data_IF_130952092755
#
_entry.id   IF_130952092755
#
_cell.length_a   1.000
_cell.length_b   1.000
_cell.length_c   1.000
_cell.angle_alpha   90.00
_cell.angle_beta   90.00
_cell.angle_gamma   90.00
#
_symmetry.space_group_name_H-M   'P 1'
#
loop_
_entity.id
_entity.type
_entity.pdbx_description
1 polymer ?
#
# COMPACT_ATOMS: atom_id res chain seq x y z
N UNK A 1 -21.36 18.44 -1.14
CA UNK A 1 -22.08 17.70 -1.30
C UNK A 1 -22.04 17.05 -0.21
N UNK A 2 -23.01 16.19 0.16
CA UNK A 2 -23.21 15.25 1.57
C UNK A 2 -22.46 14.13 0.96
N UNK A 3 -21.75 13.68 1.79
CA UNK A 3 -21.41 12.06 2.38
C UNK A 3 -21.82 11.35 2.25
N UNK A 4 -21.71 10.36 0.81
CA UNK A 4 -22.67 9.00 0.51
C UNK A 4 -22.32 8.12 1.79
N UNK A 5 -20.87 8.07 2.09
CA UNK A 5 -20.51 6.90 3.53
C UNK A 5 -19.68 8.00 4.79
N UNK A 6 -19.39 7.19 5.56
CA UNK A 6 -18.97 7.37 6.56
C UNK A 6 -17.23 6.92 6.58
N UNK A 7 -16.86 5.81 6.01
CA UNK A 7 -16.03 5.76 5.60
C UNK A 7 -15.49 5.26 4.19
N UNK A 8 -14.17 4.84 3.69
CA UNK A 8 -13.93 4.27 2.52
C UNK A 8 -12.68 3.26 2.85
N UNK A 9 -12.77 2.26 3.05
CA UNK A 9 -11.92 1.03 2.90
C UNK A 9 -11.23 0.78 1.22
N UNK A 10 -9.97 0.93 1.06
CA UNK A 10 -9.14 0.07 0.15
C UNK A 10 -8.70 -0.75 0.43
N UNK A 11 -8.54 -2.76 -0.02
CA UNK A 11 -8.02 -3.65 -0.04
C UNK A 11 -7.20 -4.29 -1.22
N UNK A 12 -5.89 -3.95 -1.59
CA UNK A 12 -5.34 -4.63 -2.25
C UNK A 12 -4.79 -6.03 -2.00
N UNK A 13 -5.29 -6.71 -3.24
CA UNK A 13 -4.38 -7.91 -2.72
C UNK A 13 -3.51 -7.92 -3.98
N UNK A 14 -2.46 -7.84 -3.67
CA UNK A 14 -0.79 -8.44 -4.61
C UNK A 14 -1.17 -9.10 -5.63
N UNK A 15 -1.03 -9.47 -6.92
CA UNK A 15 -0.84 -10.75 -7.58
C UNK A 15 -2.37 -11.36 -7.74
N UNK A 16 -3.45 -10.73 -7.53
CA UNK A 16 -4.73 -11.27 -7.66
C UNK A 16 -5.32 -11.19 -8.95
N UNK A 17 -5.71 -12.34 -10.03
CA UNK A 17 -5.87 -12.14 -11.32
C UNK A 17 -7.75 -12.47 -11.88
N UNK A 18 -7.28 -12.42 -12.84
CA UNK A 18 -8.99 -12.42 -13.19
C UNK A 18 -8.65 -13.84 -13.49
N UNK A 19 -7.97 -14.45 -13.61
CA UNK A 19 -7.87 -16.49 -13.46
C UNK A 19 -8.66 -16.97 -12.02
N UNK A 20 -8.08 -16.18 -11.07
CA UNK A 20 -8.33 -16.21 -9.68
C UNK A 20 -10.43 -16.69 -9.30
N UNK A 21 -10.49 -15.75 -10.26
CA UNK A 21 -12.49 -15.52 -9.87
C UNK A 21 -13.00 -16.78 -9.77
N UNK A 22 -12.68 -17.73 -10.29
CA UNK A 22 -13.67 -18.82 -10.19
C UNK A 22 -13.37 -19.78 -8.50
N UNK A 23 -12.02 -19.28 -8.15
CA UNK A 23 -11.64 -20.24 -6.84
C UNK A 23 -12.42 -18.46 -5.72
N UNK A 24 -12.18 -17.64 -5.85
CA UNK A 24 -12.77 -16.37 -4.88
C UNK A 24 -14.03 -16.22 -4.74
N UNK A 25 -15.11 -16.60 -5.85
CA UNK A 25 -16.04 -16.34 -5.59
C UNK A 25 -16.94 -17.45 -4.86
N UNK A 26 -16.24 -18.50 -4.44
CA UNK A 26 -17.04 -19.40 -3.81
C UNK A 26 -16.25 -19.54 -2.13
N UNK A 27 -15.29 -18.63 -1.51
CA UNK A 27 -14.98 -17.98 -0.18
C UNK A 27 -15.99 -17.12 0.06
N UNK A 28 -16.47 -17.53 1.27
CA UNK A 28 -17.54 -16.91 2.06
C UNK A 28 -18.13 -15.46 1.84
N UNK A 29 -16.43 -14.66 2.00
CA UNK A 29 -16.58 -12.98 2.46
C UNK A 29 -17.02 -12.26 0.64
N UNK A 30 -16.06 -12.79 0.00
CA UNK A 30 -15.93 -12.55 -1.29
C UNK A 30 -17.53 -12.82 -1.80
N UNK A 31 -18.24 -13.96 -1.67
CA UNK A 31 -19.61 -14.10 -2.24
C UNK A 31 -20.88 -13.45 -1.58
N UNK A 32 -20.18 -12.76 -0.39
CA UNK A 32 -21.14 -11.93 -0.02
C UNK A 32 -20.62 -10.65 -0.56
N UNK A 33 -19.32 -9.93 -0.73
CA UNK A 33 -19.66 -8.86 -1.56
C UNK A 33 -19.94 -9.02 -2.70
N UNK A 34 -19.77 -9.78 -3.74
CA UNK A 34 -19.96 -10.38 -4.67
C UNK A 34 -21.70 -10.36 -5.11
N UNK A 35 -22.25 -10.77 -4.13
CA UNK A 35 -23.94 -10.05 -4.14
C UNK A 35 -24.44 -8.75 -3.47
N UNK A 36 -23.70 -8.41 -2.72
CA UNK A 36 -24.19 -6.99 -1.95
C UNK A 36 -23.78 -5.82 -2.78
N UNK A 37 -22.35 -5.99 -3.50
CA UNK A 37 -21.80 -4.66 -4.19
C UNK A 37 -21.69 -5.36 -5.78
N UNK A 38 -21.00 -4.16 -6.29
CA UNK A 38 -20.54 -4.38 -7.52
C UNK A 38 -19.28 -4.63 -7.68
N UNK A 39 -19.24 -5.57 -8.48
CA UNK A 39 -17.62 -5.89 -9.23
C UNK A 39 -17.70 -6.00 -10.53
N UNK A 40 -16.17 -5.86 -11.15
CA UNK A 40 -15.61 -5.91 -12.46
C UNK A 40 -14.93 -7.36 -12.56
N UNK A 41 -14.89 -8.29 -13.58
CA UNK A 41 -14.57 -9.99 -13.50
C UNK A 41 -13.29 -9.58 -14.29
N UNK A 42 -13.08 -8.67 -15.39
CA UNK A 42 -11.80 -8.15 -16.02
C UNK A 42 -11.16 -7.05 -16.16
N UNK A 43 -10.23 -6.78 -15.52
CA UNK A 43 -9.77 -4.97 -15.15
C UNK A 43 -8.61 -5.46 -16.00
N UNK A 44 -8.15 -4.59 -17.03
CA UNK A 44 -6.61 -3.97 -17.48
C UNK A 44 -6.17 -3.07 -16.95
N UNK A 45 -4.45 -3.81 -16.66
CA UNK A 45 -3.78 -3.21 -15.39
C UNK A 45 -3.13 -1.93 -16.34
N UNK A 46 -2.27 -0.96 -15.46
CA UNK A 46 -0.80 -0.03 -16.37
C UNK A 46 0.48 -1.22 -16.87
N UNK A 47 0.44 -0.38 -17.79
CA UNK A 47 2.19 -0.85 -18.49
C UNK A 47 3.19 0.15 -17.45
N UNK A 48 3.96 -0.50 -17.01
CA UNK A 48 4.41 -1.84 -16.54
C UNK A 48 3.66 -2.07 -15.21
N UNK A 49 3.23 -3.33 -15.18
CA UNK A 49 2.37 -3.74 -14.16
C UNK A 49 3.01 -4.17 -13.30
N UNK A 50 3.79 -3.35 -12.56
CA UNK A 50 4.82 -3.93 -11.21
C UNK A 50 3.63 -3.42 -10.13
N UNK A 51 3.89 -3.54 -8.83
CA UNK A 51 3.37 -3.25 -7.55
C UNK A 51 2.75 -1.81 -7.66
N UNK A 52 4.51 -1.15 -7.41
CA UNK A 52 4.62 0.39 -6.71
C UNK A 52 4.16 1.31 -8.01
N UNK A 53 4.12 0.89 -9.60
CA UNK A 53 3.75 2.34 -10.41
C UNK A 53 1.92 1.88 -10.30
N UNK A 54 1.37 0.33 -9.95
CA UNK A 54 0.38 0.38 -10.55
C UNK A 54 -0.42 0.88 -8.93
N UNK A 55 -0.06 0.38 -7.57
CA UNK A 55 -0.70 1.62 -6.12
C UNK A 55 -0.47 2.70 -6.26
N UNK A 56 0.34 3.29 -6.84
CA UNK A 56 0.69 5.08 -7.33
C UNK A 56 -0.59 5.58 -8.36
N UNK A 57 -0.45 4.58 -9.52
CA UNK A 57 -1.37 4.81 -10.08
C UNK A 57 -3.24 4.69 -9.47
N UNK A 58 -3.31 3.70 -8.33
CA UNK A 58 -4.92 3.74 -7.69
C UNK A 58 -5.28 5.09 -6.74
N UNK A 59 -3.59 5.32 -6.08
CA UNK A 59 -4.28 6.69 -5.17
C UNK A 59 -3.89 8.21 -5.82
N UNK A 60 -3.29 8.28 -7.18
CA UNK A 60 -3.37 9.55 -7.91
C UNK A 60 -4.41 9.64 -9.00
N UNK A 61 -4.65 8.52 -9.39
CA UNK A 61 -5.69 8.63 -10.52
C UNK A 61 -4.49 9.09 -12.01
N UNK A 62 -3.76 9.14 -12.24
CA UNK A 62 -2.61 9.16 -13.11
C UNK A 62 -2.06 7.77 -13.71
N UNK A 63 -1.50 8.09 -14.75
CA UNK A 63 -0.53 7.10 -15.04
C UNK A 63 1.07 7.07 -14.99
N UNK A 64 1.99 6.30 -14.68
CA UNK A 64 3.48 6.40 -14.44
C UNK A 64 3.77 7.85 -15.02
N UNK A 65 3.77 8.15 -16.24
CA UNK A 65 4.40 9.56 -17.17
C UNK A 65 3.94 10.40 -16.28
N UNK A 66 3.04 10.52 -15.75
CA UNK A 66 2.36 11.70 -14.68
C UNK A 66 2.77 11.83 -13.19
N UNK A 67 2.87 10.58 -12.58
CA UNK A 67 3.09 10.19 -11.53
C UNK A 67 4.37 10.32 -10.84
N UNK A 68 5.45 9.81 -12.09
CA UNK A 68 6.80 9.74 -12.37
C UNK A 68 7.34 7.98 -11.45
N UNK A 69 6.39 7.64 -11.06
CA UNK A 69 6.56 5.99 -10.38
C UNK A 69 6.67 5.08 -11.79
N UNK A 70 7.74 4.58 -12.36
CA UNK A 70 8.22 3.52 -13.50
C UNK A 70 8.17 2.37 -12.98
N UNK A 71 8.97 2.05 -12.25
CA UNK A 71 9.15 0.92 -11.33
C UNK A 71 9.31 0.72 -9.88
N UNK A 72 9.32 -0.52 -9.22
CA UNK A 72 9.40 -0.72 -7.80
C UNK A 72 10.59 0.10 -7.59
N UNK A 73 11.62 -0.10 -8.11
CA UNK A 73 13.35 0.13 -7.80
C UNK A 73 13.62 1.59 -8.11
N UNK A 74 14.72 2.34 -7.67
CA UNK A 74 15.54 3.47 -8.05
C UNK A 74 16.55 2.64 -9.58
N UNK A 75 16.16 3.55 -10.18
CA UNK A 75 18.11 3.30 -11.36
C UNK A 75 19.02 3.80 -10.46
N UNK A 76 19.46 2.59 -9.51
CA UNK A 76 21.21 3.04 -9.35
C UNK A 76 21.98 2.10 -10.04
N UNK A 77 22.42 2.24 -11.13
CA UNK A 77 23.54 1.57 -11.95
C UNK A 77 25.03 0.96 -11.17
N UNK A 78 25.65 -0.33 -10.70
CA UNK A 78 25.97 -0.46 -10.16
C UNK A 78 25.68 -0.70 -8.30
N UNK A 79 24.81 -1.21 -8.32
CA UNK A 79 24.16 -1.02 -6.95
C UNK A 79 23.30 -2.30 -6.91
N UNK A 80 24.00 -3.31 -6.42
CA UNK A 80 23.40 -4.75 -6.10
C UNK A 80 21.93 -4.79 -5.57
N UNK A 81 21.58 -3.96 -4.37
CA UNK A 81 20.30 -3.96 -3.93
C UNK A 81 20.20 -2.59 -4.32
N UNK A 82 19.24 -2.05 -5.19
CA UNK A 82 19.00 -0.72 -5.25
C UNK A 82 17.82 -0.66 -4.29
N UNK A 83 17.52 0.83 -4.11
CA UNK A 83 16.96 1.60 -3.30
C UNK A 83 15.70 1.30 -4.26
N UNK A 84 14.26 1.10 -3.22
CA UNK A 84 12.74 1.43 -3.95
C UNK A 84 12.38 2.46 -3.54
N UNK A 85 11.15 3.26 -4.89
CA UNK A 85 10.57 3.99 -4.44
C UNK A 85 9.62 3.75 -3.25
N UNK A 86 9.97 3.94 -2.11
CA UNK A 86 9.73 3.88 -0.60
C UNK A 86 8.76 5.28 -0.56
N UNK A 87 9.07 5.88 -0.60
CA UNK A 87 8.97 7.98 -0.23
C UNK A 87 7.75 8.53 -1.02
N UNK A 88 7.08 8.66 -0.14
CA UNK A 88 5.42 9.75 -1.22
C UNK A 88 6.14 11.57 -1.70
N UNK A 89 7.56 11.22 -1.46
CA UNK A 89 8.02 12.38 -1.96
C UNK A 89 8.65 12.21 -3.52
N UNK A 90 8.78 10.88 -3.64
CA UNK A 90 8.85 10.63 -5.07
C UNK A 90 7.92 10.64 -6.23
N UNK A 91 6.13 10.24 -5.65
CA UNK A 91 5.05 10.50 -6.49
C UNK A 91 5.16 12.34 -6.78
N UNK A 92 5.07 12.32 -8.11
CA UNK A 92 4.81 14.07 -8.82
C UNK A 92 3.22 13.73 -8.51
N UNK A 93 2.55 14.99 -8.08
CA UNK A 93 1.31 15.72 -8.08
C UNK A 93 0.72 14.95 -7.04
N UNK A 94 -0.72 15.26 -6.86
CA UNK A 94 -1.57 14.72 -5.45
C UNK A 94 -2.21 13.55 -5.35
N UNK A 95 -2.30 13.09 -4.16
CA UNK A 95 -2.41 11.15 -4.04
C UNK A 95 -4.10 11.57 -3.25
N UNK A 96 -4.83 10.51 -3.28
CA UNK A 96 -6.14 10.72 -2.34
C UNK A 96 -6.08 10.65 -0.91
N UNK A 97 -4.58 10.45 -0.20
CA UNK A 97 -3.86 10.87 1.02
C UNK A 97 -4.30 11.96 0.93
N UNK A 98 -3.26 12.76 0.32
CA UNK A 98 -3.61 14.35 0.34
C UNK A 98 -4.42 15.18 0.35
N UNK A 99 -5.23 14.98 -0.76
CA UNK A 99 -6.86 15.36 -0.53
C UNK A 99 -7.71 14.98 0.21
N UNK A 100 -7.77 13.59 0.91
CA UNK A 100 -8.69 13.98 1.82
C UNK A 100 -7.86 14.40 3.40
N UNK A 101 -6.74 14.36 3.32
CA UNK A 101 -6.03 15.42 4.52
C UNK A 101 -6.51 17.08 4.43
N UNK A 102 -6.33 17.33 2.79
CA UNK A 102 -7.08 18.87 2.76
C UNK A 102 -8.10 19.10 3.39
N UNK A 103 -9.29 18.26 3.08
CA UNK A 103 -10.55 17.44 3.67
C UNK A 103 -10.68 17.59 5.05
N UNK A 104 -9.64 17.86 5.96
CA UNK A 104 -9.76 17.08 7.75
C UNK A 104 -10.02 15.90 7.55
N UNK A 105 -9.95 15.20 6.68
CA UNK A 105 -10.24 13.53 7.08
C UNK A 105 -9.05 12.74 7.18
N UNK A 106 -9.56 12.17 8.46
CA UNK A 106 -8.55 10.77 8.98
C UNK A 106 -7.98 9.78 7.73
N UNK A 107 -6.80 9.58 7.36
CA UNK A 107 -6.33 8.95 6.72
C UNK A 107 -5.13 7.33 7.42
N UNK A 108 -5.04 6.34 7.13
CA UNK A 108 -4.82 5.16 7.52
C UNK A 108 -3.78 4.54 5.84
N UNK A 109 -3.16 3.71 6.47
CA UNK A 109 -2.20 3.25 5.23
C UNK A 109 -1.28 2.31 6.04
N UNK A 110 -2.04 0.78 5.63
CA UNK A 110 -1.05 0.11 6.01
C UNK A 110 -0.52 -1.06 4.59
N UNK A 111 1.11 -1.06 5.08
CA UNK A 111 1.63 -1.63 3.93
C UNK A 111 1.15 -1.22 2.51
N UNK A 112 1.09 -0.12 2.38
CA UNK A 112 0.23 0.36 0.71
C UNK A 112 1.88 0.96 0.52
N UNK A 113 2.36 0.64 -1.01
CA UNK A 113 3.85 1.04 -1.33
C UNK A 113 4.03 2.74 -1.45
N UNK A 114 4.37 3.54 -1.54
CA UNK A 114 5.54 4.54 -2.32
C UNK A 114 4.74 5.79 -0.88
N UNK A 115 4.38 4.80 0.42
CA UNK A 115 3.84 6.18 1.55
C UNK A 115 4.87 6.33 2.92
N UNK A 116 6.08 6.07 2.57
CA UNK A 116 7.12 6.49 3.47
C UNK A 116 7.55 7.88 3.91
N UNK A 117 7.01 8.49 4.64
CA UNK A 117 6.88 9.63 5.30
C UNK A 117 6.19 10.94 4.50
N UNK A 118 5.02 9.94 4.33
CA UNK A 118 3.68 10.94 3.23
C UNK A 118 3.04 11.09 4.96
N UNK A 119 2.98 13.38 4.69
CA UNK A 119 2.16 14.16 6.15
C UNK A 119 0.99 13.90 5.90
N UNK A 120 0.43 13.50 4.72
CA UNK A 120 -1.05 13.22 4.48
C UNK A 120 -1.97 12.31 5.04
N UNK A 121 -0.54 11.05 5.53
CA UNK A 121 -1.51 10.10 6.23
C UNK A 121 -1.18 10.14 7.96
N UNK A 122 -2.18 10.21 8.53
CA UNK A 122 -2.24 10.37 9.87
C UNK A 122 -1.56 9.16 10.49
N UNK A 123 -1.91 7.75 10.02
CA UNK A 123 -1.86 6.56 11.12
C UNK A 123 -1.06 5.28 10.03
N UNK A 124 0.49 5.63 9.61
CA UNK A 124 1.10 4.74 8.47
C UNK A 124 1.79 4.12 9.15
N UNK A 125 2.03 2.88 8.64
CA UNK A 125 2.45 1.59 8.73
C UNK A 125 3.28 1.53 7.11
N UNK A 126 4.12 2.09 6.58
CA UNK A 126 4.63 1.78 5.55
C UNK A 126 5.35 0.81 4.55
N UNK A 127 5.52 0.00 3.78
CA UNK A 127 5.95 -0.74 2.78
C UNK A 127 7.06 -0.08 2.36
N UNK A 128 8.52 -0.49 3.83
CA UNK A 128 10.00 0.24 3.89
C UNK A 128 10.78 -1.27 4.67
N UNK A 129 11.97 -1.24 3.63
CA UNK A 129 12.74 -2.21 4.43
C UNK A 129 14.29 -2.25 4.46
N UNK A 130 14.93 -2.67 5.51
CA UNK A 130 15.72 -2.41 5.51
C UNK A 130 17.34 -3.37 4.45
N UNK A 131 17.67 -2.62 3.83
CA UNK A 131 18.08 -3.16 2.53
C UNK A 131 19.53 -2.74 2.80
N UNK A 132 19.93 -2.72 3.75
CA UNK A 132 21.38 -2.57 4.15
C UNK A 132 22.01 -3.44 5.22
N UNK A 133 23.00 -3.72 4.92
CA UNK A 133 23.32 -4.40 6.77
C UNK A 133 23.65 -3.81 7.51
N UNK A 134 23.56 -2.95 7.77
CA UNK A 134 23.69 -1.37 8.99
C UNK A 134 22.46 -1.01 9.33
N UNK A 135 21.27 -1.24 8.48
CA UNK A 135 19.96 -0.91 8.86
C UNK A 135 19.64 -1.81 9.90
N UNK A 136 18.43 -1.43 10.44
CA UNK A 136 17.39 -2.46 11.12
C UNK A 136 15.98 -1.93 11.20
N UNK A 137 15.38 -3.09 10.64
CA UNK A 137 14.56 -2.93 9.97
C UNK A 137 12.85 -1.97 10.95
N UNK A 138 13.26 -2.64 12.20
CA UNK A 138 12.23 -1.44 13.08
C UNK A 138 12.55 0.07 13.12
N UNK A 139 13.65 0.28 13.19
CA UNK A 139 13.66 1.49 12.87
C UNK A 139 13.62 2.16 11.75
N UNK A 140 13.95 1.61 10.49
CA UNK A 140 13.34 2.05 9.31
C UNK A 140 12.21 1.99 8.98
N UNK A 141 11.51 1.03 9.60
CA UNK A 141 9.59 1.39 9.72
C UNK A 141 9.39 2.69 10.65
N UNK A 142 9.74 2.80 11.65
CA UNK A 142 9.59 4.05 12.81
C UNK A 142 9.73 5.33 12.36
N UNK A 143 11.22 5.64 11.57
CA UNK A 143 11.30 6.65 11.04
C UNK A 143 10.64 7.18 9.45
N UNK A 144 9.82 6.17 9.14
CA UNK A 144 9.24 6.67 7.96
C UNK A 144 7.82 6.26 7.68
N UNK A 145 7.12 5.90 9.03
CA UNK A 145 6.11 5.83 9.37
C UNK A 145 5.62 6.89 10.23
N UNK A 146 4.42 6.39 11.37
CA UNK A 146 3.93 7.02 12.50
C UNK A 146 4.21 5.96 13.53
N UNK A 147 5.04 6.40 14.20
CA UNK A 147 5.18 5.78 15.71
C UNK A 147 4.82 5.13 16.46
N UNK A 148 3.49 5.93 17.20
CA UNK A 148 2.82 5.83 17.82
C UNK A 148 1.56 4.84 17.55
N UNK A 149 1.33 4.47 16.05
CA UNK A 149 0.41 3.45 15.41
C UNK A 149 1.50 2.13 15.32
N UNK A 150 2.27 2.63 14.67
CA UNK A 150 3.23 0.85 14.70
C UNK A 150 3.18 0.87 15.74
N UNK A 151 3.87 1.20 17.29
CA UNK A 151 3.58 0.55 18.75
C UNK A 151 2.63 -0.03 18.91
N UNK A 152 1.13 0.96 18.73
CA UNK A 152 -0.31 0.23 19.20
C UNK A 152 -0.27 -1.15 18.58
N UNK A 153 -0.12 -1.33 17.25
CA UNK A 153 -0.15 -2.35 16.59
C UNK A 153 0.90 -3.86 16.69
N UNK A 154 1.97 -3.16 17.44
CA UNK A 154 2.65 -4.31 17.62
C UNK A 154 2.40 -4.52 19.50
N UNK A 155 1.92 -3.78 20.09
CA UNK A 155 0.83 -4.01 21.20
C UNK A 155 -0.24 -5.10 21.30
N UNK A 156 -0.84 -4.85 20.07
CA UNK A 156 -2.22 -5.40 19.75
C UNK A 156 -2.12 -6.72 18.77
N UNK A 157 -1.63 -7.27 18.02
CA UNK A 157 -1.19 -8.01 16.58
C UNK A 157 0.31 -9.01 16.82
N UNK A 158 1.10 -8.35 17.79
CA UNK A 158 2.30 -8.91 17.91
C UNK A 158 3.84 -8.00 17.10
N UNK A 159 4.69 -8.48 16.69
CA UNK A 159 5.67 -7.77 16.15
C UNK A 159 5.29 -8.46 14.27
N UNK A 160 5.71 -7.65 13.58
CA UNK A 160 5.99 -7.17 11.99
C UNK A 160 7.07 -7.81 11.97
N UNK A 161 7.25 -9.83 12.14
CA UNK A 161 8.55 -10.08 12.37
C UNK A 161 8.58 -10.69 10.80
N UNK A 162 10.36 -10.44 10.69
CA UNK A 162 10.64 -10.93 9.69
C UNK A 162 10.14 -10.33 8.12
N UNK A 163 9.16 -9.24 8.32
CA UNK A 163 9.39 -8.23 7.34
C UNK A 163 8.88 -8.44 6.00
N UNK A 164 8.54 -9.75 5.43
CA UNK A 164 8.88 -9.66 4.36
C UNK A 164 8.48 -11.23 4.08
N UNK A 165 8.23 -12.28 5.02
CA UNK A 165 8.05 -13.43 4.92
C UNK A 165 6.73 -13.31 4.93
N UNK A 166 5.98 -14.37 3.73
CA UNK A 166 4.61 -14.66 3.79
C UNK A 166 4.22 -16.29 4.31
N UNK A 167 3.09 -16.54 4.68
CA UNK A 167 2.08 -15.32 4.82
C UNK A 167 1.92 -15.16 6.20
N UNK A 168 2.78 -15.09 7.03
CA UNK A 168 2.70 -13.95 7.84
C UNK A 168 2.72 -12.45 8.29
N UNK A 169 3.16 -11.98 7.22
CA UNK A 169 3.07 -10.76 6.83
C UNK A 169 1.64 -10.32 5.99
N UNK A 170 0.50 -11.12 5.56
CA UNK A 170 -0.55 -11.15 5.14
C UNK A 170 -1.52 -11.13 6.54
N UNK A 171 -1.25 -12.51 7.02
CA UNK A 171 -1.68 -12.38 8.19
C UNK A 171 -2.44 -11.42 9.30
N UNK A 172 -0.43 -10.84 9.77
CA UNK A 172 -0.71 -9.42 10.24
C UNK A 172 -1.20 -8.28 9.78
N UNK A 173 -1.13 -8.37 8.41
CA UNK A 173 -2.40 -7.24 7.75
C UNK A 173 -3.71 -7.27 7.74
N UNK A 174 -4.26 -8.99 8.01
CA UNK A 174 -5.55 -8.84 7.97
C UNK A 174 -5.99 -9.12 9.48
N UNK A 175 -5.32 -9.15 10.71
CA UNK A 175 -5.49 -9.10 12.15
C UNK A 175 -6.31 -7.62 12.20
#
# INVERSE_FOLDING_TARGET
MKALTKNLVVISFDCLAAYDYELIKTLPNFKRIFREGSYVRNVETIYPSLTYPCHTTIVTGNYPIKHGIINNTLLQPGVASPDWNWYRSSIEGTTLYDEASKAHLTTAALLWPVTGKAKGIKYNLPEIFANRPWQNQILVSLLNGTPSYQWELNQRFGHLRNGLNQPELDDFVLE
#
